data_IF_619173471962
#
_entry.id   IF_619173471962
#
_cell.length_a   1.000
_cell.length_b   1.000
_cell.length_c   1.000
_cell.angle_alpha   90.00
_cell.angle_beta   90.00
_cell.angle_gamma   90.00
#
_symmetry.space_group_name_H-M   'P 1'
#
loop_
_entity.id
_entity.type
_entity.pdbx_description
1 polymer ?
#
# COMPACT_ATOMS: atom_id res chain seq x y z
N UNK A 1 23.37 -2.59 20.09
CA UNK A 1 21.77 -3.15 19.47
C UNK A 1 20.71 -2.07 19.95
N UNK A 2 20.16 -1.72 18.78
CA UNK A 2 19.17 -0.70 19.03
C UNK A 2 18.13 -1.15 18.21
N UNK A 3 16.78 -1.65 18.62
CA UNK A 3 16.00 -2.14 18.43
C UNK A 3 14.85 -0.93 17.96
N UNK A 4 14.99 -0.94 16.75
CA UNK A 4 14.12 0.29 15.83
C UNK A 4 12.70 -0.57 15.92
N UNK A 5 11.85 -0.47 16.71
CA UNK A 5 10.73 -0.45 16.68
C UNK A 5 10.13 0.39 15.81
N UNK A 6 9.63 0.28 15.13
CA UNK A 6 8.91 1.08 14.08
C UNK A 6 7.46 1.14 14.56
N UNK A 7 6.73 2.31 15.02
CA UNK A 7 5.62 2.42 15.52
C UNK A 7 4.91 2.74 14.57
N UNK A 8 3.99 1.80 14.54
CA UNK A 8 3.10 1.08 13.45
C UNK A 8 1.80 2.18 13.88
N UNK A 9 2.00 3.63 12.65
CA UNK A 9 1.06 4.35 12.95
C UNK A 9 -0.32 3.72 12.24
N UNK A 10 -1.42 4.48 13.24
CA UNK A 10 -2.70 3.58 11.94
C UNK A 10 -3.12 4.81 10.85
N UNK A 11 -3.25 4.13 10.09
CA UNK A 11 -4.13 5.59 8.50
C UNK A 11 -4.74 6.57 9.15
N UNK A 12 -4.13 7.74 8.78
CA UNK A 12 -5.04 9.06 9.59
C UNK A 12 -6.72 9.06 8.78
N UNK A 13 -7.47 8.92 9.53
CA UNK A 13 -8.94 9.27 9.15
C UNK A 13 -9.04 10.66 9.84
N UNK A 14 -10.21 10.94 8.99
CA UNK A 14 -10.88 12.45 9.17
C UNK A 14 -12.34 12.18 9.10
N UNK A 15 -13.03 13.23 10.32
CA UNK A 15 -14.42 12.97 10.58
C UNK A 15 -15.32 13.07 9.15
N UNK A 16 -16.69 13.10 9.03
CA UNK A 16 -17.40 12.59 8.23
C UNK A 16 -17.71 14.10 7.28
N UNK A 17 -17.30 15.38 7.85
CA UNK A 17 -17.46 16.58 7.14
C UNK A 17 -16.25 17.40 6.94
N UNK A 18 -15.02 16.43 6.33
CA UNK A 18 -14.03 16.98 6.22
C UNK A 18 -13.02 17.65 7.51
N UNK A 19 -13.46 17.63 8.82
CA UNK A 19 -12.79 17.96 9.80
C UNK A 19 -11.12 17.47 9.86
N UNK A 20 -10.72 18.40 10.57
CA UNK A 20 -9.29 17.71 10.71
C UNK A 20 -8.67 16.63 10.80
N UNK A 21 -7.56 16.28 10.15
CA UNK A 21 -6.94 14.82 10.10
C UNK A 21 -6.96 14.49 11.37
N UNK A 22 -6.83 12.97 11.59
CA UNK A 22 -6.57 12.51 13.00
C UNK A 22 -5.68 11.48 12.80
N UNK A 23 -5.06 11.05 13.51
CA UNK A 23 -4.33 9.90 13.56
C UNK A 23 -3.79 9.14 14.92
N UNK A 24 -3.93 8.00 15.20
CA UNK A 24 -3.50 7.43 16.65
C UNK A 24 -2.09 6.77 16.30
N UNK A 25 -1.19 6.75 17.17
CA UNK A 25 -0.20 5.83 17.02
C UNK A 25 -0.55 4.23 18.04
N UNK A 26 -0.30 3.59 17.44
CA UNK A 26 -0.13 2.53 17.60
C UNK A 26 1.10 1.71 17.93
N UNK A 27 1.57 0.79 19.02
CA UNK A 27 0.82 1.08 20.42
C UNK A 27 0.92 2.03 20.78
N UNK A 28 -0.17 2.82 21.31
CA UNK A 28 -0.36 4.20 21.89
C UNK A 28 -1.58 4.74 22.61
N UNK A 29 -1.08 5.17 23.70
CA UNK A 29 -2.63 5.65 24.03
C UNK A 29 -3.15 7.00 23.84
N UNK A 30 -2.23 7.67 22.56
CA UNK A 30 -2.28 9.69 22.69
C UNK A 30 -2.84 9.44 20.36
N UNK A 31 -3.70 10.46 20.89
CA UNK A 31 -3.64 10.78 18.56
C UNK A 31 -3.21 12.03 18.76
N UNK A 32 -2.85 12.50 18.00
CA UNK A 32 -2.33 13.76 17.10
C UNK A 32 -3.47 14.42 16.32
N UNK A 33 -4.01 15.51 15.96
CA UNK A 33 -4.60 16.12 14.87
C UNK A 33 -3.44 17.07 13.82
N UNK A 34 -3.70 17.25 12.49
CA UNK A 34 -3.21 17.53 12.15
C UNK A 34 -3.88 18.30 11.25
N UNK A 35 -3.61 19.98 10.77
CA UNK A 35 -4.05 21.14 9.99
C UNK A 35 -2.91 21.19 8.63
N UNK A 36 -2.86 20.49 7.62
CA UNK A 36 -2.33 20.51 6.58
C UNK A 36 -1.36 19.35 6.94
N UNK A 37 0.40 19.82 7.08
CA UNK A 37 1.34 19.13 7.75
C UNK A 37 1.94 19.56 8.79
N UNK A 38 0.63 20.83 9.80
CA UNK A 38 1.40 21.27 11.26
C UNK A 38 0.49 19.84 12.28
N UNK A 39 0.99 19.72 13.11
CA UNK A 39 0.51 19.58 14.35
C UNK A 39 -0.65 20.53 15.02
N UNK A 40 -1.74 20.41 15.43
CA UNK A 40 -2.49 21.57 16.01
C UNK A 40 -2.18 21.53 17.37
N UNK A 41 -2.10 23.20 18.29
CA UNK A 41 -1.87 23.15 19.23
C UNK A 41 -2.55 22.54 20.70
N UNK A 42 -1.78 21.57 21.13
CA UNK A 42 -2.52 21.36 22.57
C UNK A 42 -2.87 19.64 22.26
N UNK A 43 -2.26 19.08 20.96
CA UNK A 43 -1.88 17.82 20.48
C UNK A 43 0.26 16.97 21.11
N UNK A 44 -0.13 16.13 21.51
CA UNK A 44 -1.21 15.07 21.61
C UNK A 44 -1.96 14.54 22.78
N UNK A 45 -3.16 14.10 22.36
CA UNK A 45 -3.97 14.30 23.55
C UNK A 45 -4.35 12.51 23.40
N UNK A 46 -5.17 12.14 25.08
CA UNK A 46 -4.85 10.54 25.19
C UNK A 46 -6.01 10.26 24.32
N UNK A 47 -6.18 9.13 24.37
CA UNK A 47 -7.24 8.19 23.89
C UNK A 47 -8.70 7.81 24.28
N UNK A 48 -8.65 8.48 25.81
CA UNK A 48 -9.61 8.47 26.57
C UNK A 48 -10.63 9.68 26.43
N UNK A 49 -10.43 10.56 25.93
CA UNK A 49 -10.74 12.14 25.15
C UNK A 49 -12.28 10.92 24.57
N UNK A 50 -11.90 9.55 23.74
CA UNK A 50 -13.17 9.60 22.96
C UNK A 50 -13.83 8.32 24.01
N UNK A 51 -13.15 7.96 25.08
CA UNK A 51 -13.70 6.38 25.95
C UNK A 51 -13.02 5.24 25.62
N UNK A 52 -11.95 5.24 24.62
CA UNK A 52 -11.04 4.54 24.08
C UNK A 52 -10.38 3.27 25.18
N UNK A 53 -10.07 2.30 25.42
CA UNK A 53 -9.66 1.55 26.12
C UNK A 53 -7.80 2.50 26.02
N UNK A 54 -6.97 1.62 27.10
CA UNK A 54 -5.51 1.76 27.13
C UNK A 54 -5.08 0.99 25.93
N UNK A 55 -3.85 1.55 25.37
CA UNK A 55 -3.29 0.28 24.50
C UNK A 55 -3.52 1.12 22.75
N UNK A 56 -4.64 1.92 23.07
CA UNK A 56 -5.01 2.72 21.69
C UNK A 56 -5.91 1.64 20.96
N UNK A 57 -5.82 1.35 19.18
CA UNK A 57 -6.57 0.65 18.44
C UNK A 57 -5.99 0.26 17.64
N UNK A 58 -6.38 -0.58 16.79
CA UNK A 58 -5.61 -1.31 15.60
C UNK A 58 -6.36 -0.42 14.20
N UNK A 59 -7.26 -0.10 14.23
CA UNK A 59 -7.69 0.70 13.03
C UNK A 59 -8.94 1.71 13.38
N UNK A 60 -9.22 2.78 12.87
CA UNK A 60 -10.17 4.01 12.94
C UNK A 60 -10.64 4.51 11.78
N UNK A 61 -11.64 4.48 11.06
CA UNK A 61 -12.24 4.95 9.86
C UNK A 61 -13.76 5.89 10.33
N UNK A 62 -13.83 6.82 9.83
CA UNK A 62 -15.11 7.73 9.39
C UNK A 62 -16.19 7.37 8.46
N UNK A 63 -17.27 7.18 9.06
CA UNK A 63 -18.37 6.69 7.91
C UNK A 63 -19.45 8.05 7.31
N UNK A 64 -19.02 8.70 6.33
CA UNK A 64 -20.06 9.84 6.05
C UNK A 64 -21.83 9.68 5.92
N UNK A 65 -22.01 8.14 5.85
CA UNK A 65 -23.13 7.78 5.71
C UNK A 65 -24.00 8.22 7.11
N UNK A 66 -23.64 8.30 8.05
CA UNK A 66 -24.08 8.19 9.55
C UNK A 66 -23.62 8.73 10.64
N UNK A 67 -22.62 9.66 10.30
CA UNK A 67 -21.87 10.56 10.82
C UNK A 67 -20.96 9.93 12.06
N UNK A 68 -20.77 8.70 11.89
CA UNK A 68 -20.26 8.22 13.37
C UNK A 68 -18.52 7.56 12.65
N UNK A 69 -17.53 7.32 13.76
CA UNK A 69 -16.42 6.83 13.39
C UNK A 69 -16.19 5.53 14.34
N UNK A 70 -15.31 4.95 13.75
CA UNK A 70 -15.67 3.36 14.69
C UNK A 70 -13.87 3.12 14.66
N UNK A 71 -13.85 2.62 15.39
CA UNK A 71 -12.62 2.55 15.99
C UNK A 71 -12.39 0.78 16.30
N UNK A 72 -11.59 0.04 15.85
CA UNK A 72 -11.20 -1.28 16.26
C UNK A 72 -10.15 -1.54 17.27
N UNK A 73 -10.42 -2.63 17.85
CA UNK A 73 -9.12 -3.37 18.31
C UNK A 73 -9.58 -4.52 18.64
N UNK A 74 -8.37 -5.83 18.58
CA UNK A 74 -8.99 -7.19 18.54
C UNK A 74 -10.12 -7.71 17.77
N UNK A 75 -11.13 -8.31 18.55
CA UNK A 75 -12.13 -9.07 18.07
C UNK A 75 -13.36 -7.77 18.32
N UNK A 76 -13.42 -6.46 19.09
CA UNK A 76 -13.88 -5.37 19.19
C UNK A 76 -13.60 -4.10 18.59
N UNK A 77 -15.32 -4.00 18.19
CA UNK A 77 -15.43 -2.18 17.54
C UNK A 77 -16.42 -1.06 18.48
N UNK A 78 -15.55 -0.01 18.45
CA UNK A 78 -16.62 1.50 19.07
C UNK A 78 -17.06 1.62 17.72
N UNK A 79 -18.12 2.40 18.44
CA UNK A 79 -19.17 3.44 17.50
C UNK A 79 -19.26 5.10 17.98
N UNK A 80 -18.25 5.38 18.09
CA UNK A 80 -18.13 7.20 18.17
C UNK A 80 -19.49 8.24 16.92
N UNK A 81 -20.31 8.52 18.11
CA UNK A 81 -20.91 9.80 17.49
C UNK A 81 -20.50 11.07 17.58
N UNK A 82 -19.68 11.56 16.37
CA UNK A 82 -19.22 12.76 16.05
C UNK A 82 -20.10 14.14 16.30
N UNK A 83 -21.75 14.00 16.34
CA UNK A 83 -22.12 14.84 16.83
C UNK A 83 -22.75 15.52 17.89
N UNK A 84 -22.63 14.41 19.13
CA UNK A 84 -22.94 14.37 20.52
C UNK A 84 -21.17 14.11 21.20
N UNK A 85 -20.31 13.93 20.04
CA UNK A 85 -18.63 13.49 21.09
C UNK A 85 -18.79 12.54 21.88
N UNK A 86 -19.80 11.59 21.38
CA UNK A 86 -19.52 10.35 22.77
C UNK A 86 -19.70 8.67 22.04
N UNK A 87 -19.25 7.94 22.76
CA UNK A 87 -19.54 6.70 22.20
C UNK A 87 -21.21 6.08 22.69
N UNK A 88 -21.36 5.51 21.19
CA UNK A 88 -23.25 4.74 21.39
C UNK A 88 -22.92 4.03 22.58
N UNK A 89 -24.28 3.82 23.13
CA UNK A 89 -24.27 2.94 24.16
C UNK A 89 -24.49 1.50 23.62
N UNK A 90 -23.69 0.88 24.12
CA UNK A 90 -23.65 -1.01 23.83
C UNK A 90 -22.21 -1.29 23.35
N UNK A 91 -21.47 0.00 23.04
CA UNK A 91 -19.89 0.01 22.81
C UNK A 91 -18.97 -0.40 23.65
N UNK A 92 -18.24 -0.96 23.82
CA UNK A 92 -17.74 -1.92 22.50
C UNK A 92 -18.68 -3.57 22.34
N UNK A 93 -18.59 -3.30 21.37
CA UNK A 93 -19.09 -5.04 20.66
C UNK A 93 -18.29 -6.05 19.53
N UNK A 94 -18.91 -6.80 19.66
CA UNK A 94 -18.35 -7.80 19.02
C UNK A 94 -18.35 -8.61 17.22
N UNK A 95 -19.15 -8.00 16.65
CA UNK A 95 -19.91 -7.88 15.58
C UNK A 95 -20.46 -6.64 15.09
N UNK A 96 -19.20 -6.32 13.92
CA UNK A 96 -19.55 -4.69 13.03
C UNK A 96 -20.74 -5.16 12.02
N UNK A 97 -21.18 -4.06 12.42
CA UNK A 97 -22.34 -4.02 11.34
C UNK A 97 -21.81 -4.49 9.47
N UNK A 98 -20.56 -4.22 9.33
CA UNK A 98 -20.23 -4.83 7.62
C UNK A 98 -20.37 -6.56 7.46
N UNK A 99 -20.79 -7.14 6.38
CA UNK A 99 -20.62 -8.86 6.73
C UNK A 99 -19.64 -8.64 5.52
N UNK A 100 -18.95 -10.17 5.53
CA UNK A 100 -17.46 -9.87 4.41
C UNK A 100 -16.37 -9.48 5.28
N UNK A 101 -16.38 -8.80 6.44
CA UNK A 101 -15.45 -7.81 6.81
C UNK A 101 -14.62 -9.00 7.53
N UNK A 102 -13.15 -9.75 7.60
CA UNK A 102 -12.46 -10.02 8.79
C UNK A 102 -12.82 -9.62 10.10
N UNK A 103 -12.38 -10.02 11.13
CA UNK A 103 -12.48 -9.84 12.71
C UNK A 103 -10.74 -9.45 13.21
N UNK A 104 -10.34 -8.53 13.97
CA UNK A 104 -8.82 -8.29 14.09
C UNK A 104 -8.28 -7.89 12.79
N UNK A 105 -8.85 -6.54 12.37
CA UNK A 105 -8.30 -5.59 11.37
C UNK A 105 -6.47 -5.29 12.02
N UNK A 106 -5.90 -4.79 10.45
CA UNK A 106 -4.44 -4.15 11.03
C UNK A 106 -4.91 -2.74 10.60
N UNK A 107 -5.86 -2.23 9.45
CA UNK A 107 -6.08 -1.05 9.56
C UNK A 107 -7.40 -1.06 8.96
N UNK A 108 -8.08 0.21 8.84
CA UNK A 108 -9.37 0.25 8.35
C UNK A 108 -9.71 1.79 7.98
N UNK A 109 -10.05 2.67 6.30
CA UNK A 109 -9.69 4.33 6.14
C UNK A 109 -10.99 4.22 4.92
N UNK A 110 -11.63 5.22 4.87
CA UNK A 110 -12.33 5.94 4.21
C UNK A 110 -11.42 6.60 2.36
N UNK A 111 -11.81 5.93 1.74
CA UNK A 111 -11.05 6.57 0.80
C UNK A 111 -11.58 7.95 -0.37
N UNK A 112 -11.05 8.33 -1.44
CA UNK A 112 -11.48 9.89 -2.10
C UNK A 112 -12.36 9.28 -3.05
N UNK A 113 -12.89 7.65 -2.92
CA UNK A 113 -13.85 7.43 -3.90
C UNK A 113 -15.22 7.19 -2.92
N UNK A 114 -14.98 7.76 -1.33
CA UNK A 114 -16.11 7.86 -0.51
C UNK A 114 -16.16 6.02 -0.05
N UNK A 115 -15.79 5.16 -0.24
CA UNK A 115 -15.78 3.67 -0.08
C UNK A 115 -14.55 3.54 1.34
N UNK A 116 -14.57 2.60 1.90
CA UNK A 116 -14.51 1.86 3.23
C UNK A 116 -13.51 1.05 2.97
N UNK A 117 -12.43 0.71 3.33
CA UNK A 117 -11.25 -0.39 3.03
C UNK A 117 -10.83 -0.86 4.31
N UNK A 118 -10.74 -2.09 4.49
CA UNK A 118 -10.67 -2.59 5.21
C UNK A 118 -9.28 -3.56 5.63
N UNK A 119 -8.44 -3.59 6.00
CA UNK A 119 -7.07 -4.45 5.56
C UNK A 119 -6.96 -5.34 6.60
N UNK A 120 -6.38 -6.59 6.23
CA UNK A 120 -5.92 -8.06 7.32
C UNK A 120 -4.84 -8.69 6.90
N UNK A 121 -3.57 -8.73 6.97
CA UNK A 121 -2.45 -9.33 6.70
C UNK A 121 -1.93 -9.13 5.20
N UNK A 122 -1.80 -9.36 4.31
CA UNK A 122 -1.74 -9.09 3.03
C UNK A 122 -3.02 -8.62 1.87
N UNK A 123 -4.23 -8.30 2.07
CA UNK A 123 -5.42 -8.43 1.89
C UNK A 123 -6.26 -7.44 2.74
N UNK A 124 -6.89 -6.64 1.52
CA UNK A 124 -8.21 -5.74 1.38
C UNK A 124 -9.49 -6.08 1.09
N UNK A 125 -10.71 -5.41 1.75
CA UNK A 125 -12.13 -5.81 1.94
C UNK A 125 -12.42 -4.22 1.13
N UNK A 126 -13.03 -4.03 0.16
CA UNK A 126 -13.97 -2.63 0.01
C UNK A 126 -15.38 -3.08 0.63
N UNK A 127 -15.72 -2.12 1.08
CA UNK A 127 -17.41 -1.38 0.92
C UNK A 127 -18.10 -0.12 0.51
N UNK A 128 -18.59 -0.50 -0.58
CA UNK A 128 -19.34 0.92 -1.02
C UNK A 128 -19.93 1.82 -0.21
N UNK A 129 -19.97 3.26 -0.04
CA UNK A 129 -20.33 4.31 0.68
C UNK A 129 -22.02 3.75 0.86
N UNK A 130 -22.38 3.63 1.50
CA UNK A 130 -23.61 3.38 2.78
C UNK A 130 -23.97 1.99 2.38
N UNK A 131 -23.01 0.99 1.94
CA UNK A 131 -23.79 -0.30 2.04
C UNK A 131 -22.77 -0.76 3.56
N UNK A 132 -23.72 -1.91 3.63
CA UNK A 132 -23.32 -2.91 5.38
C UNK A 132 -22.55 -4.07 4.65
N UNK A 133 -21.90 -4.57 3.35
CA UNK A 133 -21.27 -5.13 3.11
C UNK A 133 -19.98 -5.37 2.16
N UNK A 134 -19.31 -6.32 2.35
CA UNK A 134 -17.67 -6.33 1.28
C UNK A 134 -18.53 -6.55 -0.24
N UNK A 135 -17.45 -5.12 -0.98
CA UNK A 135 -18.10 -5.42 -2.74
C UNK A 135 -17.69 -6.84 -2.95
N UNK A 136 -18.35 -7.08 -4.22
CA UNK A 136 -18.30 -8.44 -4.90
C UNK A 136 -16.84 -8.65 -5.49
N UNK A 137 -15.97 -9.72 -5.44
CA UNK A 137 -14.85 -9.80 -5.96
C UNK A 137 -13.67 -9.57 -4.78
N UNK A 138 -14.15 -9.05 -3.65
CA UNK A 138 -13.23 -8.68 -2.22
C UNK A 138 -13.09 -10.29 -1.38
N UNK A 139 -12.19 -10.31 -0.85
CA UNK A 139 -10.51 -9.90 -0.79
C UNK A 139 -9.77 -9.10 -2.46
N UNK A 140 -9.06 -8.37 -2.09
CA UNK A 140 -7.88 -8.70 -3.18
C UNK A 140 -6.64 -8.11 -2.46
N UNK A 141 -5.24 -8.03 -3.21
CA UNK A 141 -3.91 -8.17 -2.85
C UNK A 141 -3.99 -6.71 -2.27
N UNK A 142 -3.00 -6.52 -1.03
CA UNK A 142 -2.85 -4.91 -0.69
C UNK A 142 -1.34 -4.72 -1.18
N UNK A 143 -0.56 -5.28 -1.86
CA UNK A 143 0.78 -5.67 -2.29
C UNK A 143 0.32 -5.48 -3.88
N UNK A 144 -0.16 -5.97 -4.25
CA UNK A 144 -0.46 -5.33 -6.17
C UNK A 144 -1.49 -3.90 -6.00
N UNK A 145 -2.42 -4.13 -5.50
CA UNK A 145 -3.01 -2.79 -5.77
C UNK A 145 -3.02 -1.38 -5.17
N UNK A 146 -2.47 -1.36 -3.57
CA UNK A 146 -1.77 -0.52 -3.27
C UNK A 146 -0.13 0.11 -3.18
N UNK A 147 -0.02 -1.40 -3.17
CA UNK A 147 2.02 -0.82 -3.39
C UNK A 147 2.38 -1.12 -4.93
N UNK A 148 1.75 -1.31 -5.81
CA UNK A 148 1.87 -1.26 -7.16
C UNK A 148 3.06 -2.67 -7.12
N UNK A 149 3.51 -4.05 -6.54
CA UNK A 149 4.16 -4.84 -6.44
C UNK A 149 4.01 -5.54 -7.95
N UNK A 150 4.44 -5.69 -8.49
CA UNK A 150 4.75 -6.60 -9.87
C UNK A 150 4.96 -8.21 -9.38
N UNK A 151 4.40 -8.76 -10.08
CA UNK A 151 5.34 -10.13 -9.85
C UNK A 151 6.29 -10.50 -9.91
N UNK A 152 7.48 -11.16 -9.79
CA UNK A 152 8.82 -11.16 -10.38
C UNK A 152 8.66 -11.76 -11.84
N UNK A 153 9.13 -11.47 -12.61
CA UNK A 153 8.87 -11.99 -13.72
C UNK A 153 9.56 -13.47 -13.35
N UNK A 154 8.84 -14.06 -13.42
CA UNK A 154 9.46 -15.70 -13.85
C UNK A 154 10.64 -15.84 -14.76
N UNK A 155 11.80 -15.75 -14.55
CA UNK A 155 12.30 -15.72 -15.98
C UNK A 155 12.31 -16.52 -17.07
N UNK A 156 12.11 -16.59 -18.08
CA UNK A 156 11.84 -18.07 -18.80
C UNK A 156 13.17 -19.02 -18.65
N UNK A 157 12.70 -20.50 -18.59
CA UNK A 157 14.05 -21.29 -18.01
C UNK A 157 15.13 -21.13 -19.00
N UNK A 158 16.62 -20.71 -18.14
CA UNK A 158 17.72 -20.76 -19.06
C UNK A 158 18.12 -21.69 -19.15
N UNK A 159 17.73 -22.50 -20.59
CA UNK A 159 18.36 -23.25 -21.17
C UNK A 159 20.07 -23.49 -20.61
N UNK A 160 20.40 -24.40 -20.28
CA UNK A 160 21.91 -24.82 -19.44
C UNK A 160 22.84 -24.24 -20.55
N UNK A 161 23.91 -23.83 -19.94
CA UNK A 161 25.17 -24.31 -20.67
C UNK A 161 26.17 -24.45 -19.02
N UNK A 162 27.30 -25.15 -18.34
CA UNK A 162 27.57 -25.34 -17.87
C UNK A 162 28.87 -24.48 -18.06
N UNK A 163 29.11 -24.15 -16.39
CA UNK A 163 30.55 -24.04 -16.22
C UNK A 163 30.54 -23.94 -14.32
N UNK A 164 31.54 -24.80 -13.73
CA UNK A 164 30.90 -25.52 -12.76
C UNK A 164 31.86 -24.52 -11.88
N UNK A 165 31.29 -24.34 -10.79
CA UNK A 165 32.43 -23.74 -9.51
C UNK A 165 31.75 -24.32 -8.21
N UNK A 166 32.90 -25.61 -7.69
CA UNK A 166 32.29 -26.78 -6.87
C UNK A 166 31.77 -25.84 -5.37
N UNK A 167 30.58 -25.92 -4.44
CA UNK A 167 30.65 -26.25 -3.51
C UNK A 167 30.31 -27.46 -2.74
N UNK A 168 30.55 -27.99 -1.68
CA UNK A 168 29.94 -29.45 -1.04
C UNK A 168 28.55 -29.64 -0.48
N UNK A 169 28.22 -30.91 -0.59
CA UNK A 169 27.04 -30.98 0.19
C UNK A 169 26.57 -30.54 1.79
N UNK A 170 25.77 -29.80 2.37
CA UNK A 170 25.58 -29.77 3.55
C UNK A 170 24.14 -29.31 4.06
N UNK A 171 22.94 -30.36 4.20
CA UNK A 171 22.38 -30.77 5.47
C UNK A 171 20.95 -29.56 4.82
N UNK A 172 19.60 -30.44 4.60
CA UNK A 172 18.82 -30.18 4.57
C UNK A 172 18.29 -29.62 5.96
N UNK A 173 18.18 -28.65 6.70
CA UNK A 173 17.46 -28.34 7.72
C UNK A 173 15.98 -27.85 7.65
N UNK A 174 15.16 -28.65 7.51
CA UNK A 174 13.72 -28.24 7.69
C UNK A 174 13.54 -27.20 8.97
N UNK A 175 13.06 -26.20 8.51
CA UNK A 175 12.91 -25.17 9.47
C UNK A 175 11.97 -24.02 9.39
N UNK A 176 10.68 -24.76 9.28
CA UNK A 176 9.14 -23.67 9.34
C UNK A 176 9.26 -22.83 10.14
N UNK A 177 9.58 -21.28 9.79
CA UNK A 177 9.31 -20.40 10.67
C UNK A 177 8.11 -19.69 10.01
N UNK A 178 7.17 -20.06 10.51
CA UNK A 178 5.63 -18.71 10.82
C UNK A 178 6.59 -17.94 11.07
N UNK A 179 5.86 -16.40 10.45
CA UNK A 179 6.62 -14.94 11.14
C UNK A 179 7.90 -14.65 10.37
N UNK A 180 8.09 -14.63 9.11
CA UNK A 180 9.05 -13.97 8.36
C UNK A 180 8.05 -12.64 7.72
N UNK A 181 7.77 -11.48 8.17
CA UNK A 181 7.55 -10.48 7.69
C UNK A 181 8.37 -10.39 5.88
N UNK A 182 8.68 -10.28 5.18
CA UNK A 182 9.47 -9.93 4.19
C UNK A 182 9.04 -8.80 4.01
N UNK A 183 10.53 -8.05 4.21
CA UNK A 183 10.94 -6.34 3.59
C UNK A 183 10.61 -6.41 2.73
N UNK A 184 10.17 -6.39 1.45
CA UNK A 184 10.49 -5.73 -0.18
C UNK A 184 11.18 -4.20 0.07
N UNK A 185 13.04 -4.87 -0.13
CA UNK A 185 13.74 -4.04 -0.30
C UNK A 185 13.62 -3.56 -2.00
N UNK A 186 13.58 -2.32 -2.30
CA UNK A 186 13.08 -2.14 -3.22
C UNK A 186 14.16 -1.14 -4.20
N UNK A 187 15.05 -2.10 -4.89
CA UNK A 187 16.09 -1.67 -5.45
C UNK A 187 16.03 -0.96 -6.89
N UNK A 188 15.41 0.02 -7.14
CA UNK A 188 15.40 0.90 -8.38
C UNK A 188 16.54 0.76 -9.37
N UNK A 189 16.47 0.04 -10.56
CA UNK A 189 17.80 0.44 -11.55
C UNK A 189 18.37 1.78 -11.69
N UNK A 190 19.23 2.39 -11.18
CA UNK A 190 19.40 3.76 -11.24
C UNK A 190 19.57 4.36 -12.94
N UNK A 191 18.50 5.23 -13.49
CA UNK A 191 18.74 6.13 -14.72
C UNK A 191 20.07 6.48 -14.93
N UNK A 192 20.76 5.87 -16.42
CA UNK A 192 22.67 6.05 -16.76
C UNK A 192 22.00 7.95 -16.94
N UNK A 193 23.28 8.01 -16.52
CA UNK A 193 23.38 10.09 -16.16
C UNK A 193 23.10 10.38 -17.71
N UNK A 194 22.67 11.33 -18.32
CA UNK A 194 22.51 12.07 -20.00
C UNK A 194 24.08 12.11 -20.07
N UNK A 195 24.45 11.85 -20.84
CA UNK A 195 26.09 12.46 -21.76
C UNK A 195 27.67 11.85 -20.86
N UNK A 196 28.17 11.23 -21.82
CA UNK A 196 29.34 10.47 -21.49
C UNK A 196 29.61 10.18 -22.64
N UNK A 197 29.60 11.06 -24.61
CA UNK A 197 30.05 10.91 -25.76
C UNK A 197 31.46 9.75 -25.89
N UNK A 198 31.24 8.60 -26.28
CA UNK A 198 31.79 7.45 -27.06
C UNK A 198 32.76 8.21 -27.89
N UNK A 199 33.59 7.98 -28.68
CA UNK A 199 34.18 8.53 -30.26
C UNK A 199 33.74 7.77 -31.11
N UNK A 200 33.40 8.97 -31.81
CA UNK A 200 32.73 9.19 -33.18
C UNK A 200 33.34 8.28 -34.30
N UNK A 201 33.25 6.92 -34.96
CA UNK A 201 33.63 6.61 -35.92
C UNK A 201 33.11 7.44 -37.37
N UNK A 202 34.21 8.12 -37.90
CA UNK A 202 33.92 8.89 -39.04
C UNK A 202 34.12 8.12 -40.02
N UNK A 203 32.98 7.40 -40.77
CA UNK A 203 33.31 7.13 -41.82
C UNK A 203 32.94 7.64 -43.50
N UNK A 204 34.22 8.21 -43.92
CA UNK A 204 34.49 8.95 -45.16
C UNK A 204 33.75 8.22 -46.02
N UNK A 205 32.92 8.78 -46.99
CA UNK A 205 32.26 8.90 -47.70
C UNK A 205 33.22 9.50 -49.23
N UNK A 206 33.23 8.14 -49.81
CA UNK A 206 33.73 9.02 -51.41
C UNK A 206 32.83 8.59 -52.57
N UNK A 207 32.71 10.34 -52.86
CA UNK A 207 32.02 10.13 -54.36
C UNK A 207 32.40 10.22 -55.07
N UNK A 208 32.21 9.32 -56.52
CA UNK A 208 32.31 9.52 -57.46
C UNK A 208 31.63 10.22 -58.63
N UNK A 209 31.71 11.18 -59.51
CA UNK A 209 30.56 11.76 -60.01
C UNK A 209 30.46 11.60 -60.99
N UNK A 210 29.47 11.64 -62.37
CA UNK A 210 29.10 11.32 -63.45
C UNK A 210 28.50 10.26 -64.12
N UNK A 211 27.61 10.12 -64.24
CA UNK A 211 27.10 10.03 -65.85
C UNK A 211 24.91 9.88 -65.94
N UNK A 212 25.04 11.34 -66.55
CA UNK A 212 23.61 11.35 -66.94
C UNK A 212 23.47 10.81 -68.14
N UNK A 213 23.02 9.67 -68.81
CA UNK A 213 22.51 9.68 -70.02
C UNK A 213 21.06 8.65 -70.07
N UNK A 214 20.08 9.43 -70.59
CA UNK A 214 18.90 9.02 -70.87
C UNK A 214 18.83 7.97 -72.07
N UNK A 215 17.83 6.74 -71.88
CA UNK A 215 16.82 6.55 -73.02
C UNK A 215 15.56 5.21 -73.08
N UNK A 216 14.66 5.22 -72.76
CA UNK A 216 13.45 4.64 -73.95
C UNK A 216 13.68 3.33 -74.17
N UNK A 217 13.18 3.12 -73.52
CA UNK A 217 11.74 1.46 -74.26
C UNK A 217 12.24 0.15 -74.35
N UNK A 218 11.81 -0.71 -74.19
CA UNK A 218 10.22 -1.00 -74.77
C UNK A 218 9.55 -2.90 -73.96
N UNK A 219 8.63 -3.06 -74.17
CA UNK A 219 8.04 -4.21 -74.14
C UNK A 219 8.51 -5.57 -74.27
N UNK A 220 7.31 -6.81 -73.71
CA UNK A 220 7.40 -8.23 -73.84
C UNK A 220 8.33 -8.48 -72.60
N UNK A 221 7.45 -9.55 -71.81
CA UNK A 221 6.17 -10.35 -71.98
C UNK A 221 5.31 -10.62 -71.01
#
# INVERSE_FOLDING_TARGET
MARGGGARASAPWRGPNSGPQRSLSPPGDRYWVFKDNNVEEGYPRPVSDFGLPPGGVDAAFSWAHNDKTYFFKDQLYWRFDEHTRRMDPGHPARSPPWRGIPSMLDDAMRWSDGAAYFFRGKEYWKVLDSELEAAPGYPQSTARDWLVCRDPQADPEGSGREAGAHARPGRHGQSRAEDAFEVCSCTSPASPPPGASGPLLVASVLLTPSALWTAARALAL
#
